data_IF_121371050414
#
_entry.id   IF_121371050414
#
_cell.length_a   1.000
_cell.length_b   1.000
_cell.length_c   1.000
_cell.angle_alpha   90.00
_cell.angle_beta   90.00
_cell.angle_gamma   90.00
#
_symmetry.space_group_name_H-M   'P 1'
#
loop_
_entity.id
_entity.type
_entity.pdbx_description
1 polymer ?
#
# COMPACT_ATOMS: atom_id res chain seq x y z
N UNK A 1 -32.90 15.32 -30.03
CA UNK A 1 -33.37 14.55 -28.63
C UNK A 1 -31.83 15.32 -27.58
N UNK A 2 -32.38 16.64 -27.01
CA UNK A 2 -31.56 17.31 -26.18
C UNK A 2 -30.77 16.21 -25.42
N UNK A 3 -29.42 15.95 -25.46
CA UNK A 3 -28.93 14.89 -24.31
C UNK A 3 -28.85 15.85 -23.22
N UNK A 4 -29.67 15.23 -22.40
CA UNK A 4 -29.87 16.03 -20.72
C UNK A 4 -28.61 15.46 -19.77
N UNK A 5 -27.89 16.91 -19.08
CA UNK A 5 -26.53 16.19 -18.42
C UNK A 5 -27.40 16.34 -17.70
N UNK A 6 -27.18 15.85 -16.37
CA UNK A 6 -27.75 15.46 -14.65
C UNK A 6 -27.60 16.88 -14.08
N UNK A 7 -28.71 17.16 -13.46
CA UNK A 7 -28.52 18.54 -12.46
C UNK A 7 -27.16 18.57 -11.64
N UNK A 8 -26.92 19.73 -11.22
CA UNK A 8 -25.88 20.16 -10.06
C UNK A 8 -26.24 19.08 -9.24
N UNK A 9 -27.43 19.33 -8.33
CA UNK A 9 -27.63 17.72 -7.20
C UNK A 9 -27.10 16.75 -7.56
N UNK A 10 -27.38 15.84 -8.92
CA UNK A 10 -27.16 14.73 -9.36
C UNK A 10 -25.61 14.54 -9.68
N UNK A 11 -24.88 15.38 -9.86
CA UNK A 11 -23.76 15.25 -9.90
C UNK A 11 -22.41 15.59 -8.45
N UNK A 12 -23.35 16.62 -7.49
CA UNK A 12 -22.73 16.49 -6.55
C UNK A 12 -22.82 14.89 -5.33
N UNK A 13 -23.84 14.38 -5.70
CA UNK A 13 -23.99 13.37 -5.18
C UNK A 13 -23.43 12.38 -5.36
N UNK A 14 -23.02 12.05 -7.18
CA UNK A 14 -22.08 11.11 -7.34
C UNK A 14 -20.91 11.45 -7.41
N UNK A 15 -20.53 12.94 -7.37
CA UNK A 15 -18.80 12.96 -6.69
C UNK A 15 -18.77 12.92 -5.69
N UNK A 16 -19.28 13.19 -4.51
CA UNK A 16 -19.34 12.71 -3.21
C UNK A 16 -19.32 11.18 -2.75
N UNK A 17 -20.18 10.53 -3.36
CA UNK A 17 -19.82 9.17 -3.83
C UNK A 17 -18.65 8.46 -4.31
N UNK A 18 -18.12 9.29 -5.18
CA UNK A 18 -17.07 9.32 -5.97
C UNK A 18 -15.79 9.57 -5.10
N UNK A 19 -16.07 10.27 -3.95
CA UNK A 19 -15.01 10.80 -3.20
C UNK A 19 -14.85 9.51 -2.05
N UNK A 20 -15.43 8.91 -1.80
CA UNK A 20 -15.34 7.64 -0.55
C UNK A 20 -14.62 6.25 -1.15
N UNK A 21 -13.95 6.54 -2.33
CA UNK A 21 -13.10 5.56 -3.44
C UNK A 21 -11.85 4.99 -2.18
N UNK A 22 -11.27 4.34 -2.28
CA UNK A 22 -9.81 4.10 -1.23
C UNK A 22 -8.90 4.82 -2.44
N UNK A 23 -7.65 5.30 -1.72
CA UNK A 23 -6.32 5.77 -2.15
C UNK A 23 -5.40 5.06 -0.91
N UNK A 24 -3.85 5.15 -2.24
CA UNK A 24 -2.78 5.21 -0.71
C UNK A 24 -2.79 6.33 -0.20
N UNK A 25 -2.34 6.07 1.38
CA UNK A 25 -2.62 6.36 2.26
C UNK A 25 -3.91 7.69 2.61
N UNK A 26 -4.69 7.11 1.93
CA UNK A 26 -6.00 8.09 2.02
C UNK A 26 -5.74 9.92 1.24
N UNK A 27 -4.69 9.60 0.18
CA UNK A 27 -3.90 10.90 -0.24
C UNK A 27 -5.61 11.60 -1.18
N UNK A 28 -5.64 10.91 -1.85
CA UNK A 28 -7.07 11.04 -2.45
C UNK A 28 -6.54 12.21 -4.03
N UNK A 29 -6.03 11.10 -4.71
CA UNK A 29 -4.96 12.24 -5.47
C UNK A 29 -6.01 12.67 -7.03
N UNK A 30 -6.56 12.97 -6.57
CA UNK A 30 -7.67 13.17 -7.91
C UNK A 30 -8.30 14.86 -8.07
N UNK A 31 -8.73 15.05 -9.24
CA UNK A 31 -9.17 16.46 -9.02
C UNK A 31 -10.34 16.27 -9.90
N UNK A 32 -11.82 16.32 -9.90
CA UNK A 32 -12.89 16.40 -10.79
C UNK A 32 -13.19 17.93 -11.37
N UNK A 33 -13.20 17.47 -12.50
CA UNK A 33 -14.13 19.49 -13.34
C UNK A 33 -15.08 18.63 -14.27
N UNK A 34 -16.07 19.59 -13.56
CA UNK A 34 -17.18 19.03 -14.53
C UNK A 34 -17.63 20.49 -15.34
N UNK A 35 -18.14 19.44 -16.85
CA UNK A 35 -17.55 20.41 -17.94
C UNK A 35 -19.70 20.70 -18.51
N UNK A 36 -19.71 21.34 -19.37
CA UNK A 36 -21.07 21.44 -19.72
C UNK A 36 -21.74 20.11 -20.22
N UNK A 37 -21.39 19.19 -20.29
CA UNK A 37 -21.93 17.91 -21.13
C UNK A 37 -21.02 16.48 -20.15
N UNK A 38 -19.78 16.95 -20.08
CA UNK A 38 -19.17 15.77 -19.21
C UNK A 38 -18.72 16.04 -17.98
N UNK A 39 -17.96 14.62 -17.23
CA UNK A 39 -17.42 15.26 -15.92
C UNK A 39 -15.46 14.68 -16.86
N UNK A 40 -14.55 15.39 -16.47
CA UNK A 40 -13.74 15.28 -16.49
C UNK A 40 -12.55 14.44 -14.85
N UNK A 41 -11.98 13.72 -15.14
CA UNK A 41 -11.02 12.93 -13.98
C UNK A 41 -9.52 13.59 -14.69
N UNK A 42 -8.72 14.25 -13.36
CA UNK A 42 -7.55 14.04 -13.67
C UNK A 42 -7.03 14.16 -12.19
N UNK A 43 -6.09 13.24 -12.90
CA UNK A 43 -4.22 12.88 -11.60
C UNK A 43 -4.26 14.53 -10.96
N UNK A 44 -3.87 14.30 -9.63
CA UNK A 44 -3.01 15.91 -8.91
C UNK A 44 -1.78 14.89 -8.71
N UNK A 45 -0.59 15.30 -9.39
CA UNK A 45 0.93 14.86 -8.91
C UNK A 45 1.13 15.55 -8.17
N UNK A 46 0.54 16.64 -7.50
CA UNK A 46 1.33 16.99 -5.96
C UNK A 46 0.74 16.39 -4.90
N UNK A 47 0.20 15.39 -4.67
CA UNK A 47 -0.62 14.46 -3.78
C UNK A 47 0.15 13.07 -3.97
N UNK A 48 1.01 12.93 -5.24
CA UNK A 48 2.23 12.01 -5.47
C UNK A 48 3.37 11.49 -4.17
N UNK A 49 3.08 10.00 -4.19
CA UNK A 49 3.81 9.92 -2.68
C UNK A 49 5.30 9.68 -3.51
N UNK A 50 6.30 10.38 -3.33
CA UNK A 50 7.32 10.38 -4.19
C UNK A 50 8.50 9.07 -3.82
N UNK A 51 7.97 8.88 -2.17
CA UNK A 51 8.95 7.76 -1.99
C UNK A 51 8.53 6.39 -1.57
N UNK A 52 7.04 6.44 -1.51
CA UNK A 52 5.83 5.25 -1.16
C UNK A 52 5.86 4.79 -2.82
N UNK A 53 5.17 5.45 -3.65
CA UNK A 53 4.97 5.32 -4.98
C UNK A 53 5.64 6.25 -6.22
N UNK A 54 6.99 6.10 -5.90
CA UNK A 54 7.79 6.92 -6.97
C UNK A 54 7.36 6.96 -8.88
N UNK A 55 6.74 5.99 -9.15
CA UNK A 55 6.40 5.37 -10.74
C UNK A 55 4.94 5.83 -10.70
N UNK A 56 4.32 6.57 -9.84
CA UNK A 56 2.68 7.15 -9.79
C UNK A 56 1.68 6.04 -9.81
N UNK A 57 2.13 4.69 -9.53
CA UNK A 57 1.50 3.73 -10.22
C UNK A 57 0.01 3.88 -8.78
N UNK A 58 0.08 3.83 -7.50
CA UNK A 58 -0.57 3.50 -6.52
C UNK A 58 -2.20 4.93 -6.67
N UNK A 59 -1.02 6.09 -7.43
CA UNK A 59 -1.65 7.53 -7.37
C UNK A 59 -2.75 7.23 -8.57
N UNK A 60 -2.30 6.75 -9.58
CA UNK A 60 -2.83 6.11 -10.99
C UNK A 60 -4.65 5.08 -10.68
N UNK A 61 -4.17 4.11 -9.72
CA UNK A 61 -4.89 2.98 -9.09
C UNK A 61 -5.66 3.75 -8.69
N UNK A 62 -5.46 4.50 -7.32
CA UNK A 62 -6.51 5.83 -6.63
C UNK A 62 -7.48 6.27 -7.09
N UNK A 63 -7.37 6.94 -8.32
CA UNK A 63 -7.73 7.55 -9.54
C UNK A 63 -8.85 6.73 -10.12
N UNK A 64 -8.49 5.58 -10.58
CA UNK A 64 -9.34 4.43 -11.16
C UNK A 64 -10.48 3.62 -10.24
N UNK A 65 -10.29 3.83 -8.95
CA UNK A 65 -10.55 3.23 -7.77
C UNK A 65 -12.05 4.79 -8.19
N UNK A 66 -11.82 6.15 -7.59
CA UNK A 66 -12.82 6.67 -7.96
C UNK A 66 -13.64 7.13 -9.18
N UNK A 67 -13.04 6.99 -9.76
CA UNK A 67 -13.42 6.57 -11.56
C UNK A 67 -14.48 5.49 -11.33
N UNK A 68 -14.24 4.56 -10.86
CA UNK A 68 -15.16 3.47 -10.46
C UNK A 68 -16.47 4.00 -9.51
N UNK A 69 -16.13 4.50 -8.49
CA UNK A 69 -17.10 4.69 -7.79
C UNK A 69 -17.85 5.83 -8.30
N UNK A 70 -17.42 6.89 -9.17
CA UNK A 70 -18.44 7.75 -9.88
C UNK A 70 -19.23 7.25 -10.55
N UNK A 71 -18.86 5.81 -11.45
CA UNK A 71 -20.04 5.13 -12.60
C UNK A 71 -20.84 4.13 -11.29
N UNK A 72 -20.89 3.68 -10.79
CA UNK A 72 -21.62 3.36 -9.72
C UNK A 72 -22.64 4.20 -9.28
N UNK A 73 -22.09 5.13 -8.87
CA UNK A 73 -23.26 6.40 -8.05
C UNK A 73 -24.16 6.80 -9.29
N UNK A 74 -23.45 7.16 -10.62
CA UNK A 74 -24.27 7.73 -12.00
C UNK A 74 -25.49 6.89 -12.41
N UNK A 75 -24.81 5.73 -11.75
CA UNK A 75 -25.93 4.02 -12.60
C UNK A 75 -27.18 4.36 -11.17
N UNK A 76 -26.66 4.12 -10.46
CA UNK A 76 -27.51 4.15 -9.54
C UNK A 76 -28.92 5.38 -9.34
N UNK A 77 -28.60 6.87 -9.77
CA UNK A 77 -29.19 7.84 -9.61
C UNK A 77 -29.51 7.85 -11.17
N UNK A 78 -29.85 6.87 -12.11
CA UNK A 78 -30.78 6.96 -13.36
C UNK A 78 -29.74 7.49 -14.38
N UNK A 79 -28.54 7.27 -14.74
CA UNK A 79 -27.33 7.96 -15.79
C UNK A 79 -26.40 7.03 -15.74
N UNK A 80 -25.87 6.47 -17.79
CA UNK A 80 -25.61 5.46 -17.85
C UNK A 80 -24.16 6.33 -18.37
N UNK A 81 -22.96 5.75 -17.73
CA UNK A 81 -21.72 7.00 -18.03
C UNK A 81 -20.88 5.32 -18.93
N UNK A 82 -20.60 6.21 -20.13
CA UNK A 82 -19.30 5.76 -21.31
C UNK A 82 -17.86 6.97 -20.88
N UNK A 83 -17.39 5.76 -20.49
CA UNK A 83 -15.57 6.34 -19.84
C UNK A 83 -14.71 6.56 -21.20
N UNK A 84 -13.89 7.62 -21.56
CA UNK A 84 -13.13 7.98 -22.32
C UNK A 84 -11.82 8.16 -21.34
N UNK A 85 -11.09 6.37 -21.84
CA UNK A 85 -9.57 6.85 -21.14
C UNK A 85 -8.51 8.10 -21.67
N UNK A 86 -7.91 8.56 -20.89
CA UNK A 86 -6.79 9.34 -21.65
C UNK A 86 -7.11 10.31 -23.04
N UNK A 87 -8.47 10.50 -22.98
CA UNK A 87 -8.81 11.25 -23.66
C UNK A 87 -7.99 12.74 -24.11
N UNK A 88 -6.72 12.88 -23.23
CA UNK A 88 -6.15 14.30 -24.51
C UNK A 88 -4.70 13.48 -24.44
N UNK A 89 -4.04 13.04 -25.10
CA UNK A 89 -2.77 12.64 -25.56
C UNK A 89 -1.55 13.69 -25.17
N UNK A 90 -1.78 15.16 -24.82
CA UNK A 90 -1.40 16.14 -24.74
C UNK A 90 -0.88 16.32 -22.99
N UNK A 91 -1.67 15.95 -22.16
CA UNK A 91 -2.39 16.16 -20.63
C UNK A 91 -2.19 14.49 -20.70
N UNK A 92 -1.29 14.30 -20.06
CA UNK A 92 -0.84 12.60 -19.58
C UNK A 92 -1.81 12.65 -18.51
N UNK A 93 -1.91 14.51 -16.94
CA UNK A 93 -2.81 13.83 -15.99
C UNK A 93 -4.16 13.86 -16.28
N UNK A 94 -5.03 14.03 -17.57
CA UNK A 94 -6.04 14.01 -17.67
C UNK A 94 -6.76 12.33 -17.79
N UNK A 95 -6.82 11.87 -17.28
CA UNK A 95 -7.12 10.20 -16.73
C UNK A 95 -8.00 9.60 -17.31
N UNK A 96 -9.66 10.55 -17.47
CA UNK A 96 -10.52 9.88 -18.31
C UNK A 96 -11.92 11.26 -18.22
N UNK A 97 -12.86 11.20 -19.22
CA UNK A 97 -14.00 11.55 -19.44
C UNK A 97 -15.02 11.08 -19.39
N UNK A 98 -16.17 11.46 -19.06
CA UNK A 98 -17.26 10.65 -18.54
C UNK A 98 -18.33 11.16 -19.40
N UNK A 99 -19.15 10.60 -20.42
CA UNK A 99 -19.94 10.46 -21.14
C UNK A 99 -21.41 10.24 -20.45
N UNK A 100 -22.15 10.74 -20.31
CA UNK A 100 -23.59 10.63 -19.33
C UNK A 100 -24.72 10.74 -20.41
N UNK A 101 -25.79 9.47 -20.19
CA UNK A 101 -26.74 9.53 -20.50
C UNK A 101 -27.70 8.95 -19.56
N UNK A 102 -29.52 9.18 -19.96
CA UNK A 102 -30.35 8.76 -19.05
C UNK A 102 -30.56 7.20 -19.19
N UNK A 103 -30.34 6.19 -18.51
CA UNK A 103 -30.68 4.80 -18.52
C UNK A 103 -31.23 4.08 -17.73
N UNK A 104 -31.94 2.66 -17.55
CA UNK A 104 -32.72 2.03 -16.76
C UNK A 104 -31.67 1.69 -15.21
N UNK A 105 -32.00 2.14 -14.02
CA UNK A 105 -31.69 1.70 -12.95
C UNK A 105 -31.75 0.23 -12.56
N UNK A 106 -30.15 -0.57 -12.16
CA UNK A 106 -30.83 -2.10 -12.09
C UNK A 106 -30.50 -1.75 -10.56
N UNK A 107 -31.05 -3.05 -9.71
CA UNK A 107 -30.90 -3.77 -9.16
C UNK A 107 -29.52 -3.75 -8.14
N UNK A 108 -28.66 -4.20 -9.07
CA UNK A 108 -26.84 -4.13 -8.48
C UNK A 108 -26.30 -3.11 -8.35
N UNK A 109 -27.09 -2.11 -8.97
CA UNK A 109 -26.55 -1.06 -9.15
C UNK A 109 -26.66 0.14 -8.04
N UNK A 110 -28.15 -0.17 -7.37
CA UNK A 110 -28.19 0.37 -6.12
C UNK A 110 -27.51 -0.30 -5.04
N UNK A 111 -27.50 -1.61 -5.21
CA UNK A 111 -26.74 -2.54 -3.92
C UNK A 111 -25.46 -1.88 -4.27
N UNK A 112 -24.91 -2.00 -4.68
CA UNK A 112 -23.30 -1.21 -5.16
C UNK A 112 -22.91 0.13 -4.85
N UNK A 113 -24.08 1.11 -5.11
CA UNK A 113 -24.18 2.38 -4.45
C UNK A 113 -24.32 2.39 -3.15
N UNK A 114 -25.04 1.66 -2.84
CA UNK A 114 -25.21 1.28 -1.00
C UNK A 114 -23.90 0.41 -0.67
N UNK A 115 -22.73 0.26 -1.02
CA UNK A 115 -22.20 -0.22 -0.60
C UNK A 115 -20.87 0.78 -0.24
N UNK A 116 -21.01 1.85 -1.37
CA UNK A 116 -20.12 2.69 -1.31
C UNK A 116 -19.59 3.68 0.02
N UNK A 117 -20.87 4.14 1.05
CA UNK A 117 -20.31 4.56 2.57
C UNK A 117 -20.27 3.80 3.12
N UNK A 118 -20.62 2.65 2.88
CA UNK A 118 -20.33 1.36 4.07
C UNK A 118 -18.86 0.59 4.01
N UNK A 119 -18.25 0.78 3.10
CA UNK A 119 -16.77 0.35 3.33
C UNK A 119 -16.00 1.08 3.78
N UNK A 120 -14.61 0.00 4.41
CA UNK A 120 -13.87 0.73 5.05
C UNK A 120 -12.84 -0.21 4.66
N UNK A 121 -11.48 0.30 5.15
CA UNK A 121 -10.54 -0.97 5.29
C UNK A 121 -9.72 -0.81 6.96
N UNK A 122 -10.46 -2.30 6.98
CA UNK A 122 -10.06 -3.35 7.86
C UNK A 122 -9.05 -3.56 8.07
N UNK A 123 -8.00 -2.94 9.28
CA UNK A 123 -6.72 -3.84 9.17
C UNK A 123 -6.84 -4.68 10.72
N UNK A 124 -7.83 -4.80 11.27
CA UNK A 124 -7.49 -6.09 12.69
C UNK A 124 -7.03 -7.00 11.84
N UNK A 125 -7.03 -8.05 12.90
CA UNK A 125 -6.74 -9.70 12.26
C UNK A 125 -8.19 -10.30 11.65
N UNK A 126 -8.49 -10.50 10.58
CA UNK A 126 -9.50 -11.37 9.82
C UNK A 126 -10.02 -12.84 11.14
N UNK A 127 -10.55 -13.27 10.91
CA UNK A 127 -11.13 -14.73 11.55
C UNK A 127 -10.65 -15.46 10.82
N UNK A 128 -10.46 -16.60 11.30
CA UNK A 128 -9.85 -17.92 10.49
C UNK A 128 -11.12 -18.83 9.60
N UNK A 129 -11.88 -18.20 9.35
CA UNK A 129 -13.16 -18.84 7.97
C UNK A 129 -12.41 -18.69 7.42
N UNK A 130 -12.74 -19.57 6.71
CA UNK A 130 -12.53 -19.00 4.70
C UNK A 130 -13.63 -18.42 4.22
N UNK A 131 -13.11 -17.69 3.12
CA UNK A 131 -14.10 -17.30 2.47
C UNK A 131 -14.94 -18.25 1.53
N UNK A 132 -16.10 -17.94 1.15
CA UNK A 132 -16.90 -18.79 0.43
C UNK A 132 -16.75 -19.11 -1.10
N UNK A 133 -16.69 -20.37 -1.54
CA UNK A 133 -16.02 -20.53 -2.95
C UNK A 133 -17.12 -19.49 -3.88
N UNK A 134 -18.32 -19.90 -3.75
CA UNK A 134 -19.50 -18.92 -3.88
C UNK A 134 -19.03 -17.14 -3.98
N UNK A 135 -18.46 -16.62 -3.45
CA UNK A 135 -17.90 -15.15 -2.79
C UNK A 135 -17.04 -14.96 -3.88
N UNK A 136 -15.76 -15.87 -3.88
CA UNK A 136 -14.58 -15.95 -4.70
C UNK A 136 -14.53 -15.94 -6.11
N UNK A 137 -15.60 -16.71 -6.70
CA UNK A 137 -15.87 -16.90 -8.15
C UNK A 137 -16.70 -16.04 -8.12
N UNK A 138 -17.74 -15.16 -7.49
CA UNK A 138 -18.14 -14.05 -8.26
C UNK A 138 -17.53 -12.81 -8.28
N UNK A 139 -16.54 -12.93 -7.27
CA UNK A 139 -15.66 -11.74 -7.09
C UNK A 139 -14.21 -11.81 -8.35
N UNK A 140 -13.97 -13.17 -8.73
CA UNK A 140 -13.31 -13.64 -9.92
C UNK A 140 -14.43 -12.88 -11.50
N UNK A 141 -15.47 -13.29 -11.40
CA UNK A 141 -16.30 -12.93 -12.36
C UNK A 141 -16.37 -11.50 -13.05
N UNK A 142 -16.39 -11.02 -12.04
CA UNK A 142 -16.90 -9.43 -11.58
C UNK A 142 -15.24 -8.53 -12.00
N UNK A 143 -14.25 -8.90 -11.73
CA UNK A 143 -12.89 -8.66 -11.67
C UNK A 143 -12.46 -9.21 -13.37
N UNK A 144 -13.01 -10.18 -14.18
CA UNK A 144 -12.76 -10.66 -15.31
C UNK A 144 -13.80 -9.60 -16.57
N UNK A 145 -14.79 -9.16 -15.78
CA UNK A 145 -15.49 -8.39 -17.20
C UNK A 145 -14.81 -7.12 -16.99
N UNK A 146 -14.05 -6.13 -15.71
CA UNK A 146 -13.27 -5.40 -16.14
C UNK A 146 -11.84 -5.19 -16.79
N UNK A 147 -11.37 -6.23 -17.03
CA UNK A 147 -9.99 -7.11 -18.04
C UNK A 147 -8.87 -7.56 -16.73
N UNK A 148 -9.73 -7.30 -15.64
CA UNK A 148 -8.81 -7.68 -14.07
C UNK A 148 -8.85 -9.14 -14.01
N UNK A 149 -7.12 -9.91 -13.69
CA UNK A 149 -7.33 -10.99 -13.06
C UNK A 149 -7.06 -10.75 -11.64
N UNK A 150 -8.25 -11.95 -10.99
CA UNK A 150 -8.26 -12.27 -9.59
C UNK A 150 -7.36 -13.70 -8.96
N UNK A 151 -6.39 -13.62 -8.46
CA UNK A 151 -6.24 -14.67 -8.03
C UNK A 151 -5.58 -14.96 -6.27
N UNK A 152 -6.13 -16.37 -5.86
CA UNK A 152 -5.99 -16.41 -4.55
C UNK A 152 -4.81 -17.38 -4.39
N UNK A 153 -4.00 -16.25 -3.07
CA UNK A 153 -3.01 -16.91 -2.97
C UNK A 153 -2.91 -17.83 -1.85
N UNK A 154 -2.36 -19.24 -1.82
CA UNK A 154 -2.38 -20.43 -0.61
C UNK A 154 -1.01 -20.52 0.12
N UNK A 155 -0.33 -19.94 -0.39
CA UNK A 155 1.68 -19.76 0.17
C UNK A 155 1.21 -18.79 0.86
N UNK A 156 0.74 -18.89 2.50
CA UNK A 156 1.25 -17.49 3.12
C UNK A 156 2.05 -17.64 3.24
N UNK A 157 2.67 -18.42 3.46
CA UNK A 157 4.58 -18.50 4.50
C UNK A 157 5.34 -17.60 3.42
N UNK A 158 5.44 -17.57 2.31
CA UNK A 158 6.36 -16.89 1.47
C UNK A 158 5.57 -14.95 1.09
N UNK A 159 4.32 -15.27 0.82
CA UNK A 159 3.72 -14.13 1.04
C UNK A 159 4.38 -13.33 2.60
N UNK A 160 4.24 -13.82 3.48
CA UNK A 160 4.86 -13.47 5.18
C UNK A 160 6.19 -13.15 4.68
N UNK A 161 7.04 -13.72 3.97
CA UNK A 161 8.21 -13.92 4.34
C UNK A 161 8.27 -12.22 3.44
N UNK A 162 8.08 -12.29 2.18
CA UNK A 162 8.04 -11.37 1.15
C UNK A 162 7.66 -9.82 1.89
N UNK A 163 6.44 -9.93 3.15
CA UNK A 163 5.92 -8.66 3.49
C UNK A 163 6.96 -8.11 4.40
N UNK A 164 7.28 -8.85 5.02
CA UNK A 164 8.44 -8.46 6.39
C UNK A 164 9.27 -8.06 5.52
N UNK A 165 10.34 -8.69 4.84
CA UNK A 165 11.30 -7.83 3.65
C UNK A 165 11.08 -6.32 3.51
N UNK A 166 10.27 -6.82 2.85
CA UNK A 166 9.66 -4.80 2.38
C UNK A 166 9.11 -3.98 3.49
N UNK A 167 8.63 -4.86 4.78
CA UNK A 167 8.77 -3.92 5.78
C UNK A 167 10.19 -3.75 6.42
N UNK A 168 10.74 -4.37 6.42
CA UNK A 168 12.31 -4.06 6.91
C UNK A 168 13.02 -3.24 6.33
N UNK A 169 12.92 -2.96 5.06
CA UNK A 169 13.64 -2.23 3.89
C UNK A 169 12.90 -0.73 3.67
N UNK A 170 11.70 -0.65 4.18
CA UNK A 170 11.01 0.68 4.23
C UNK A 170 10.94 1.45 5.85
N UNK A 171 11.41 0.13 6.66
CA UNK A 171 11.84 0.82 8.20
C UNK A 171 12.91 1.59 8.00
N UNK A 172 14.03 0.92 7.43
CA UNK A 172 15.36 1.58 7.18
C UNK A 172 15.26 2.82 6.29
N UNK A 173 14.20 3.10 5.45
CA UNK A 173 14.52 4.33 4.50
C UNK A 173 13.53 5.48 5.42
N UNK A 174 14.29 6.62 5.34
CA UNK A 174 13.99 7.88 6.41
C UNK A 174 13.12 8.43 5.56
N UNK A 175 13.39 8.77 3.90
CA UNK A 175 12.22 9.79 3.23
C UNK A 175 10.86 8.57 3.07
N UNK A 176 11.03 7.97 3.46
CA UNK A 176 9.39 6.11 2.96
C UNK A 176 8.95 6.71 4.74
N UNK A 177 9.27 6.99 5.95
CA UNK A 177 9.33 7.45 6.74
C UNK A 177 8.62 8.62 7.49
N UNK A 178 9.09 9.08 6.62
CA UNK A 178 9.12 10.47 6.49
C UNK A 178 7.36 11.16 6.43
N UNK A 179 7.55 10.61 4.96
CA UNK A 179 6.23 10.72 3.97
C UNK A 179 5.17 10.06 4.56
N UNK A 180 5.45 8.90 5.02
CA UNK A 180 4.52 7.86 5.88
C UNK A 180 3.69 8.37 7.24
N UNK A 181 4.39 9.37 7.40
CA UNK A 181 4.56 10.47 8.92
C UNK A 181 3.44 11.47 8.32
N UNK A 182 3.95 12.12 7.41
CA UNK A 182 3.08 13.12 6.95
C UNK A 182 1.64 13.11 6.97
N UNK A 183 1.49 11.81 6.11
CA UNK A 183 0.01 11.37 5.63
C UNK A 183 -0.88 10.16 6.69
N UNK A 184 -0.30 9.65 8.08
CA UNK A 184 -0.67 9.30 8.87
C UNK A 184 -0.71 10.18 10.59
N UNK A 185 -2.17 10.27 11.23
CA UNK A 185 -1.96 10.48 12.63
C UNK A 185 -2.52 11.80 12.65
N UNK A 186 -2.62 12.83 11.64
CA UNK A 186 -3.01 14.23 11.78
C UNK A 186 -4.50 13.97 11.86
N UNK A 187 -4.76 14.40 13.22
CA UNK A 187 -6.48 14.67 13.54
C UNK A 187 -7.04 15.93 12.38
N UNK A 188 -8.45 15.75 12.25
CA UNK A 188 -9.22 17.28 11.80
C UNK A 188 -8.45 17.04 9.89
N UNK A 189 -7.47 16.61 9.02
CA UNK A 189 -7.07 16.12 7.87
C UNK A 189 -8.21 15.74 6.84
N UNK A 190 -8.90 16.58 6.13
CA UNK A 190 -9.69 15.90 5.43
C UNK A 190 -9.08 14.55 4.36
N UNK A 191 -7.89 14.52 4.47
CA UNK A 191 -6.67 13.39 3.92
C UNK A 191 -5.79 12.85 4.64
N UNK A 192 -5.08 11.78 4.20
CA UNK A 192 -4.40 10.61 5.25
C UNK A 192 -5.15 9.76 6.30
N UNK A 193 -4.19 8.89 7.01
CA UNK A 193 -5.05 8.19 7.35
C UNK A 193 -5.59 8.90 8.54
N UNK A 194 -6.20 8.74 9.63
CA UNK A 194 -6.58 9.21 10.55
C UNK A 194 -6.50 7.83 11.57
N UNK A 195 -6.09 8.55 13.03
CA UNK A 195 -5.74 7.87 14.42
C UNK A 195 -6.25 6.85 14.34
N UNK A 196 -8.23 7.03 14.53
CA UNK A 196 -9.32 6.00 14.94
C UNK A 196 -9.15 5.06 14.08
N UNK A 197 -8.12 4.92 13.07
CA UNK A 197 -8.49 3.85 11.84
C UNK A 197 -8.41 2.54 13.04
N UNK A 198 -9.03 1.59 12.67
CA UNK A 198 -8.84 0.24 13.36
C UNK A 198 -8.05 -0.56 13.29
N UNK A 199 -6.66 -0.80 14.23
CA UNK A 199 -5.66 -1.38 13.70
C UNK A 199 -4.16 -0.87 13.37
N UNK A 200 -4.36 0.63 13.22
CA UNK A 200 -3.26 1.45 12.62
C UNK A 200 -2.37 1.75 13.74
N UNK A 201 -1.45 1.03 13.83
CA UNK A 201 -0.29 1.28 14.84
C UNK A 201 0.53 2.63 14.52
N UNK A 202 0.83 3.61 15.19
CA UNK A 202 1.55 4.82 14.64
C UNK A 202 3.11 4.35 14.47
N UNK A 203 3.41 5.04 13.80
CA UNK A 203 5.25 4.54 13.95
C UNK A 203 5.55 5.33 15.00
N UNK A 204 5.86 4.27 16.16
CA UNK A 204 6.05 5.00 17.64
C UNK A 204 5.70 3.50 18.08
N UNK A 205 5.39 2.66 17.74
CA UNK A 205 4.42 1.59 18.66
C UNK A 205 5.55 0.08 18.14
N UNK A 206 6.47 0.57 17.58
CA UNK A 206 7.28 -0.77 16.82
C UNK A 206 8.09 -0.83 18.04
N UNK A 207 8.21 -2.53 18.36
CA UNK A 207 9.40 -2.74 19.34
C UNK A 207 10.50 -2.20 18.62
N UNK A 208 11.39 -1.56 19.56
CA UNK A 208 12.69 -1.36 19.17
C UNK A 208 13.31 -3.19 18.27
N UNK A 209 13.95 -3.02 17.37
CA UNK A 209 14.53 -4.06 17.04
C UNK A 209 15.61 -4.49 18.29
N UNK A 210 15.43 -4.95 18.78
CA UNK A 210 16.52 -5.83 19.85
C UNK A 210 17.53 -6.16 19.32
N UNK A 211 18.13 -5.10 18.47
CA UNK A 211 19.81 -4.68 18.50
C UNK A 211 20.52 -5.46 20.02
N UNK A 212 20.89 -6.81 19.61
CA UNK A 212 21.01 -7.66 20.74
C UNK A 212 22.67 -6.93 20.68
N UNK A 213 22.97 -5.91 20.78
CA UNK A 213 24.51 -5.81 21.31
C UNK A 213 25.44 -6.44 21.66
N UNK A 214 26.08 -7.20 21.38
CA UNK A 214 27.29 -8.27 21.95
C UNK A 214 27.86 -7.90 23.19
N UNK A 215 27.48 -8.29 24.40
CA UNK A 215 28.08 -7.83 25.62
C UNK A 215 29.87 -8.33 25.56
N UNK A 216 30.30 -6.86 25.52
CA UNK A 216 31.54 -7.40 26.02
C UNK A 216 31.63 -8.12 27.08
N UNK A 217 32.23 -9.13 27.04
CA UNK A 217 32.41 -10.12 28.46
C UNK A 217 33.10 -9.63 29.50
N UNK A 218 33.04 -9.38 30.36
CA UNK A 218 33.80 -9.33 31.28
C UNK A 218 35.96 -9.16 30.90
N UNK A 219 36.74 -7.97 31.13
CA UNK A 219 37.58 -8.80 30.58
C UNK A 219 38.06 -9.00 31.72
N UNK A 220 38.35 -10.80 31.40
CA UNK A 220 39.48 -11.45 32.49
C UNK A 220 40.46 -10.58 33.01
N UNK A 221 40.53 -9.99 33.98
CA UNK A 221 41.57 -9.64 35.03
C UNK A 221 42.80 -10.37 35.14
N UNK A 222 43.55 -10.08 34.67
CA UNK A 222 45.16 -11.06 35.08
C UNK A 222 44.96 -11.87 36.72
N UNK A 223 44.88 -12.93 36.50
CA UNK A 223 44.99 -13.92 37.45
C UNK A 223 46.69 -14.47 37.80
N UNK A 224 47.59 -13.43 38.30
CA UNK A 224 48.98 -14.39 38.48
C UNK A 224 49.11 -15.89 38.61
N UNK A 225 50.31 -16.08 37.67
CA UNK A 225 50.67 -17.13 37.57
C UNK A 225 51.56 -17.85 39.22
N UNK A 226 50.64 -18.86 39.00
CA UNK A 226 51.17 -20.11 40.08
C UNK A 226 51.70 -20.80 39.47
N UNK A 227 52.66 -21.51 39.86
CA UNK A 227 54.10 -22.66 39.32
C UNK A 227 53.20 -23.94 39.92
N UNK A 228 53.12 -25.10 39.33
CA UNK A 228 53.17 -26.23 40.03
C UNK A 228 54.91 -26.91 39.62
N UNK A 229 54.96 -27.42 41.08
CA UNK A 229 56.54 -28.44 41.16
C UNK A 229 56.08 -29.64 40.86
N UNK A 230 56.83 -30.30 40.00
CA UNK A 230 57.00 -32.14 39.72
C UNK A 230 56.69 -32.37 38.41
N UNK A 231 58.52 -32.58 38.29
CA UNK A 231 59.23 -33.56 38.38
C UNK A 231 59.12 -34.97 37.25
N UNK A 232 60.69 -35.04 36.92
CA UNK A 232 60.74 -36.29 35.83
C UNK A 232 60.69 -35.63 34.51
N UNK A 233 61.71 -36.26 33.50
CA UNK A 233 63.09 -36.99 33.83
C UNK A 233 63.44 -36.99 32.26
N UNK A 234 64.22 -36.75 31.69
CA UNK A 234 65.42 -37.34 31.04
C UNK A 234 65.40 -37.23 29.02
N UNK A 235 66.16 -36.82 28.50
CA UNK A 235 66.31 -37.42 27.14
C UNK A 235 66.49 -36.11 25.87
N UNK A 236 67.55 -35.26 26.37
CA UNK A 236 68.71 -35.70 25.52
C UNK A 236 69.05 -35.36 23.73
N UNK A 237 69.73 -33.87 23.33
CA UNK A 237 70.24 -33.41 21.67
C UNK A 237 69.25 -33.27 20.88
N UNK A 238 69.71 -32.39 19.71
CA UNK A 238 70.79 -31.12 19.99
C UNK A 238 69.85 -30.96 18.66
N UNK A 239 70.78 -29.49 18.19
CA UNK A 239 70.96 -28.71 16.74
C UNK A 239 69.62 -27.82 16.54
N UNK A 240 70.00 -26.25 16.70
CA UNK A 240 69.72 -25.65 15.09
C UNK A 240 70.47 -26.19 13.91
N UNK A 241 70.89 -25.29 12.85
CA UNK A 241 69.82 -24.05 12.80
C UNK A 241 69.26 -23.80 10.78
N UNK A 242 68.81 -23.34 10.58
CA UNK A 242 69.13 -21.94 9.14
C UNK A 242 67.64 -22.36 8.16
N UNK A 243 66.91 -21.26 7.92
CA UNK A 243 67.17 -20.31 7.22
C UNK A 243 66.70 -20.69 5.89
N UNK A 244 65.09 -20.38 4.77
CA UNK A 244 65.66 -18.88 4.58
C UNK A 244 64.08 -19.17 3.41
N UNK A 245 63.35 -17.83 3.61
CA UNK A 245 62.62 -17.47 2.04
C UNK A 245 63.23 -17.15 1.36
N UNK A 246 62.84 -17.07 0.00
CA UNK A 246 61.64 -16.12 -0.40
C UNK A 246 60.62 -16.17 -1.73
N UNK A 247 59.12 -15.97 -1.40
CA UNK A 247 58.65 -15.36 -2.84
C UNK A 247 58.64 -15.26 -3.65
N UNK A 248 57.89 -16.02 -4.39
CA UNK A 248 57.27 -15.47 -5.82
C UNK A 248 56.14 -14.84 -6.04
#
# INVERSE_FOLDING_TARGET
>A
METQFPDTETIQTALTLAARAPSMYNTQPWRWRVGARRLHLYADPSRQLHSADPEGRDLILSCGATLHHAVVALAALGWRAKVHHFPDPTDADHLASIEVSTGDVDQVDVMLAAAIPRRRTDRRRYGPWPVPTADTALMAARAARCGVMLRQIDDLATLHAIVTQAIWEHATNYDYVNEATMWSGRYGSLAGVPPATPGVRLHGDHPEPAVRRPHPGPAARNVTRRRPRGDAGAGHRDRRPARLAPCG
#
